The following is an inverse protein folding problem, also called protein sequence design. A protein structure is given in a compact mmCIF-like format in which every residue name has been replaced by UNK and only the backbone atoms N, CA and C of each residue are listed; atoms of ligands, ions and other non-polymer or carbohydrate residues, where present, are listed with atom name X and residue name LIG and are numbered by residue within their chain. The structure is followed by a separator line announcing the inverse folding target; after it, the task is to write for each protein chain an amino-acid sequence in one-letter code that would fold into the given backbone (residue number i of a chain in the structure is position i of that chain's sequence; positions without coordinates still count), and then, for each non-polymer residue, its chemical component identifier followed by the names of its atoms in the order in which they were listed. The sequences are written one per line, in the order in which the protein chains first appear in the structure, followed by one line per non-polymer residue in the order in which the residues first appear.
data_IF_978626119247
#
_entry.id   IF_978626119247
#
_cell.length_a   1.000
_cell.length_b   1.000
_cell.length_c   1.000
_cell.angle_alpha   90.00
_cell.angle_beta   90.00
_cell.angle_gamma   90.00
#
_symmetry.space_group_name_H-M   'P 1'
#
loop_
_entity.id
_entity.type
_entity.pdbx_description
1 polymer ?
#
# COMPACT_ATOMS: atom_id res chain seq x y z
N UNK A 1 10.27 -9.65 2.18
CA UNK A 1 10.88 -8.97 3.28
C UNK A 1 9.43 -7.88 3.71
N UNK A 2 8.82 -8.33 4.23
CA UNK A 2 7.46 -7.96 5.38
C UNK A 2 7.54 -6.54 5.46
N UNK A 3 8.71 -5.99 6.23
CA UNK A 3 8.79 -4.54 6.77
C UNK A 3 9.15 -3.80 5.97
N UNK A 4 9.94 -4.06 4.55
CA UNK A 4 10.45 -3.20 3.91
C UNK A 4 9.42 -1.62 3.34
N UNK A 5 8.69 -1.80 3.39
CA UNK A 5 7.60 -0.54 3.05
C UNK A 5 8.05 0.44 3.99
N UNK A 6 8.40 0.09 5.63
CA UNK A 6 8.48 1.18 6.44
C UNK A 6 9.59 2.36 6.11
N UNK A 7 10.57 1.22 5.71
CA UNK A 7 12.07 2.59 5.44
C UNK A 7 12.14 2.54 3.65
N UNK A 8 11.26 2.44 2.82
CA UNK A 8 11.21 3.10 1.25
C UNK A 8 10.44 3.57 1.20
N UNK A 9 8.78 3.86 1.63
CA UNK A 9 7.92 4.27 1.42
C UNK A 9 8.50 5.65 1.07
N UNK A 10 9.07 6.48 1.97
CA UNK A 10 9.70 7.47 2.02
C UNK A 10 10.54 8.13 0.78
N UNK A 11 11.01 7.22 -0.10
CA UNK A 11 11.76 7.14 -0.89
C UNK A 11 11.61 8.58 -2.27
N UNK A 12 11.76 8.95 -2.99
CA UNK A 12 11.51 9.73 -3.93
C UNK A 12 11.31 8.99 -5.12
N UNK A 13 10.52 9.37 -5.79
CA UNK A 13 10.06 8.70 -7.46
C UNK A 13 11.10 7.83 -8.13
N UNK A 14 11.86 8.76 -8.35
CA UNK A 14 13.38 9.03 -9.32
C UNK A 14 14.04 7.89 -8.77
N UNK A 15 14.01 7.10 -7.12
CA UNK A 15 15.26 6.54 -6.70
C UNK A 15 14.58 5.08 -6.97
N UNK A 16 13.15 5.06 -6.79
CA UNK A 16 12.11 3.69 -7.19
C UNK A 16 12.31 3.08 -8.70
N UNK A 17 12.17 3.96 -9.38
CA UNK A 17 12.59 4.18 -10.96
C UNK A 17 13.96 3.36 -11.08
N UNK A 18 14.56 4.31 -10.34
CA UNK A 18 16.20 3.71 -10.77
C UNK A 18 16.51 2.05 -9.80
N UNK A 19 15.88 1.63 -9.17
CA UNK A 19 15.78 0.26 -8.33
C UNK A 19 14.85 -0.62 -9.47
N UNK A 20 13.75 -0.30 -9.92
CA UNK A 20 12.97 -0.48 -10.90
C UNK A 20 13.76 -1.06 -12.48
N UNK A 21 14.62 0.45 -12.71
CA UNK A 21 15.59 -0.68 -13.89
C UNK A 21 16.80 -1.17 -13.52
N UNK A 22 17.12 -1.41 -12.40
CA UNK A 22 18.45 -2.27 -12.01
C UNK A 22 17.22 -3.34 -12.05
N UNK A 23 16.03 -3.19 -11.72
CA UNK A 23 15.47 -4.94 -11.46
C UNK A 23 15.51 -5.19 -12.88
N UNK A 24 15.06 -4.17 -13.89
CA UNK A 24 14.39 -4.76 -15.49
C UNK A 24 15.64 -5.30 -15.72
N UNK A 25 17.26 -4.74 -15.58
CA UNK A 25 18.25 -4.73 -15.90
C UNK A 25 18.79 -6.71 -15.85
N UNK A 26 18.94 -6.56 -14.47
CA UNK A 26 19.26 -8.23 -13.82
C UNK A 26 18.34 -9.72 -14.44
N UNK A 27 16.36 -9.30 -14.19
CA UNK A 27 15.61 -10.21 -15.05
C UNK A 27 16.35 -9.96 -16.36
N UNK A 28 16.56 -9.48 -17.43
CA UNK A 28 17.19 -9.23 -18.49
C UNK A 28 18.29 -9.91 -18.55
N UNK A 29 19.30 -10.17 -17.46
CA UNK A 29 20.33 -10.76 -17.80
C UNK A 29 20.14 -12.57 -17.39
N UNK A 30 19.14 -12.51 -16.64
CA UNK A 30 18.34 -13.86 -16.43
C UNK A 30 17.92 -14.97 -18.13
N UNK A 31 17.87 -13.82 -18.65
CA UNK A 31 17.05 -14.48 -19.70
C UNK A 31 15.28 -13.85 -19.89
N UNK A 32 14.77 -13.67 -18.66
CA UNK A 32 13.61 -13.52 -18.70
C UNK A 32 13.16 -12.05 -19.01
N UNK A 33 13.66 -11.42 -20.32
CA UNK A 33 13.55 -9.99 -20.77
C UNK A 33 12.13 -10.09 -22.03
N UNK A 34 11.18 -9.67 -21.51
CA UNK A 34 9.73 -9.11 -21.75
C UNK A 34 9.15 -7.92 -21.90
N UNK A 35 8.45 -7.87 -22.68
CA UNK A 35 7.76 -6.38 -22.35
C UNK A 35 6.48 -6.20 -20.40
N UNK A 36 6.28 -5.23 -20.10
CA UNK A 36 6.29 -4.99 -18.66
C UNK A 36 5.08 -6.10 -18.17
N UNK A 37 4.38 -5.81 -19.09
CA UNK A 37 2.93 -6.36 -18.62
C UNK A 37 3.36 -8.00 -18.69
N UNK A 38 3.59 -9.20 -19.96
CA UNK A 38 4.30 -10.21 -19.99
C UNK A 38 5.56 -10.92 -18.84
N UNK A 39 6.10 -9.92 -18.36
CA UNK A 39 7.08 -9.99 -17.33
C UNK A 39 6.19 -10.21 -16.20
N UNK A 40 5.65 -9.51 -16.08
CA UNK A 40 4.95 -9.92 -14.40
C UNK A 40 4.14 -11.36 -14.33
N UNK A 41 3.76 -11.96 -15.74
CA UNK A 41 3.20 -12.77 -15.89
C UNK A 41 4.09 -14.10 -15.87
N UNK A 42 5.26 -13.67 -16.90
CA UNK A 42 5.91 -14.86 -16.45
C UNK A 42 7.46 -14.97 -15.71
N UNK A 43 7.11 -13.82 -15.01
CA UNK A 43 8.53 -13.68 -13.75
C UNK A 43 7.28 -13.85 -12.20
N UNK A 44 6.08 -12.90 -12.23
CA UNK A 44 5.70 -13.09 -11.40
C UNK A 44 6.09 -11.61 -10.36
N UNK A 45 6.78 -10.89 -10.99
CA UNK A 45 8.08 -9.91 -10.66
C UNK A 45 7.29 -9.12 -10.88
N UNK A 46 6.32 -7.84 -9.91
CA UNK A 46 5.92 -6.82 -10.21
C UNK A 46 6.78 -5.39 -9.71
N UNK A 47 6.24 -4.34 -10.17
CA UNK A 47 7.15 -3.24 -9.56
C UNK A 47 7.13 -3.22 -8.21
N UNK A 48 8.74 -2.47 -7.84
CA UNK A 48 8.71 -1.52 -6.51
C UNK A 48 7.41 -1.57 -5.67
N UNK A 49 7.73 -0.11 -6.70
CA UNK A 49 5.88 0.67 -6.12
C UNK A 49 4.63 -0.30 -5.63
N UNK A 50 4.11 -1.14 -6.24
CA UNK A 50 3.19 -2.25 -6.27
C UNK A 50 3.58 -2.85 -4.91
N UNK A 51 5.38 -3.40 -4.83
CA UNK A 51 5.17 -4.69 -3.74
C UNK A 51 4.69 -3.71 -2.14
N UNK A 52 5.86 -2.59 -2.61
CA UNK A 52 5.74 -1.57 -1.44
C UNK A 52 4.26 -1.57 -1.11
N UNK A 53 3.11 -1.44 -1.85
CA UNK A 53 1.67 -0.43 -1.09
C UNK A 53 1.35 -1.92 -1.01
N UNK A 54 1.21 -3.13 -1.35
CA UNK A 54 0.91 -4.48 -1.18
C UNK A 54 1.55 -4.96 0.45
N UNK A 55 2.98 -4.39 1.22
CA UNK A 55 3.09 -4.77 1.96
C UNK A 55 2.37 -3.86 3.28
N UNK A 56 2.75 -2.57 2.88
CA UNK A 56 1.96 -1.35 3.30
C UNK A 56 0.62 -1.99 4.02
N UNK A 57 -0.02 -2.17 3.69
CA UNK A 57 -1.56 -2.40 3.26
C UNK A 57 -1.86 -3.36 4.15
N UNK A 58 -0.60 -4.88 4.16
CA UNK A 58 -0.67 -6.37 4.95
C UNK A 58 -0.23 -5.72 6.01
N UNK A 59 0.59 -4.73 6.16
CA UNK A 59 0.97 -3.98 8.15
C UNK A 59 0.24 -3.29 8.53
N UNK A 60 -0.57 -2.81 7.83
CA UNK A 60 -1.40 -1.86 8.46
C UNK A 60 -2.60 -3.22 8.93
N UNK A 61 -3.17 -3.71 8.24
CA UNK A 61 -4.32 -5.07 8.41
C UNK A 61 -3.31 -5.79 9.40
N UNK A 62 -1.98 -6.48 9.44
CA UNK A 62 -1.51 -6.83 11.12
C UNK A 62 -1.67 -6.07 12.35
N UNK A 63 -1.39 -4.78 12.16
CA UNK A 63 -1.01 -3.85 13.03
C UNK A 63 -2.75 -3.67 13.58
N UNK A 64 -3.69 -3.67 12.97
CA UNK A 64 -5.01 -3.22 13.22
C UNK A 64 -5.69 -4.85 14.32
N UNK A 65 -5.83 -5.59 13.46
CA UNK A 65 -6.20 -6.96 13.61
C UNK A 65 -5.56 -8.08 14.32
N UNK A 66 -4.27 -8.25 14.43
CA UNK A 66 -3.63 -8.70 15.51
C UNK A 66 -3.11 -8.64 16.38
N UNK A 67 -3.09 -7.65 17.21
CA UNK A 67 -2.60 -7.10 18.49
C UNK A 67 -1.12 -6.94 18.53
N UNK A 68 -0.63 -7.05 17.41
CA UNK A 68 0.88 -7.49 17.85
C UNK A 68 1.61 -6.39 18.13
N UNK A 69 1.90 -6.30 19.50
CA UNK A 69 2.71 -5.35 20.28
C UNK A 69 3.77 -4.13 20.04
N UNK A 70 4.48 -4.90 18.97
CA UNK A 70 5.48 -4.12 18.12
C UNK A 70 5.18 -3.37 16.67
N UNK A 71 3.90 -3.84 16.66
CA UNK A 71 3.41 -2.77 15.02
C UNK A 71 2.54 -1.75 16.01
N UNK A 72 2.34 -1.47 17.29
CA UNK A 72 1.36 -1.02 17.79
C UNK A 72 1.44 0.57 17.55
N UNK A 73 2.86 0.86 17.44
CA UNK A 73 3.21 2.35 16.66
C UNK A 73 2.91 2.43 15.41
N UNK A 74 2.74 1.68 14.49
CA UNK A 74 2.21 2.07 13.14
C UNK A 74 0.44 1.62 13.12
N UNK A 75 -0.26 1.72 14.15
CA UNK A 75 -1.45 1.33 14.55
C UNK A 75 -1.64 3.02 13.94
N UNK A 76 -2.27 3.17 12.69
CA UNK A 76 -3.06 4.25 12.55
C UNK A 76 -4.48 4.46 12.98
N UNK A 77 -4.91 6.06 13.53
CA UNK A 77 -5.83 6.22 14.71
C UNK A 77 -7.48 5.98 13.35
N UNK A 78 -8.31 5.48 14.05
CA UNK A 78 -9.55 5.21 13.59
C UNK A 78 -10.12 6.62 13.52
N UNK A 79 -10.55 6.74 12.25
CA UNK A 79 -11.30 8.01 12.11
C UNK A 79 -12.82 8.72 12.85
N UNK A 80 -12.21 9.07 13.86
CA UNK A 80 -13.82 9.87 14.52
C UNK A 80 -14.73 10.32 13.69
N UNK A 81 -15.87 9.90 13.99
CA UNK A 81 -17.10 10.57 13.11
C UNK A 81 -17.61 11.56 13.48
N UNK A 82 -16.87 12.42 12.87
CA UNK A 82 -16.95 13.68 12.93
C UNK A 82 -18.41 14.51 11.64
N UNK A 83 -19.21 14.02 12.64
CA UNK A 83 -20.97 14.56 12.87
C UNK A 83 -21.64 13.45 10.96
N UNK A 84 -22.90 13.22 11.47
CA UNK A 84 -23.71 12.50 10.83
C UNK A 84 -24.42 13.78 10.20
N UNK A 85 -23.54 13.85 9.04
CA UNK A 85 -24.37 14.95 8.07
C UNK A 85 -25.35 13.74 7.33
N UNK A 86 -26.93 13.66 7.48
CA UNK A 86 -27.51 12.52 7.01
C UNK A 86 -27.15 12.09 5.32
N UNK A 87 -26.86 11.23 5.77
CA UNK A 87 -26.20 10.08 4.24
C UNK A 87 -24.89 9.82 3.94
N UNK A 88 -24.06 9.58 5.00
CA UNK A 88 -22.61 8.76 4.71
C UNK A 88 -22.42 7.74 5.86
N UNK A 89 -22.15 6.34 5.09
CA UNK A 89 -22.39 5.39 6.11
C UNK A 89 -20.68 5.32 6.47
N UNK A 90 -20.65 5.60 7.74
CA UNK A 90 -19.41 5.79 8.55
C UNK A 90 -18.43 4.26 8.45
N UNK A 91 -17.85 4.08 7.42
CA UNK A 91 -16.79 2.57 7.97
C UNK A 91 -16.19 2.45 8.97
N UNK A 92 -16.47 1.26 9.78
CA UNK A 92 -15.49 1.35 11.00
C UNK A 92 -14.46 1.19 10.82
N UNK A 93 -13.72 0.45 9.37
CA UNK A 93 -12.38 0.19 8.57
C UNK A 93 -11.59 1.73 8.46
N UNK A 94 -12.44 3.12 8.22
CA UNK A 94 -11.71 4.01 7.90
C UNK A 94 -10.85 4.88 8.82
N UNK A 95 -9.34 5.28 8.34
CA UNK A 95 -8.39 6.07 9.28
C UNK A 95 -8.14 7.01 9.15
N UNK A 96 -7.89 7.75 10.35
CA UNK A 96 -7.74 9.20 9.87
C UNK A 96 -6.27 9.64 9.25
N UNK A 97 -6.62 10.48 8.20
CA UNK A 97 -5.00 10.60 7.06
C UNK A 97 -4.39 12.03 7.94
N UNK A 98 -3.42 11.88 8.79
CA UNK A 98 -2.42 13.29 8.71
C UNK A 98 -2.64 13.91 8.09
N UNK A 99 -3.20 15.58 7.95
CA UNK A 99 -2.82 16.47 7.08
C UNK A 99 -1.56 17.54 7.34
N UNK A 100 -0.71 17.18 6.51
CA UNK A 100 0.33 18.18 5.91
C UNK A 100 0.31 18.80 4.80
N UNK A 101 1.06 19.95 4.75
CA UNK A 101 1.64 20.90 3.60
C UNK A 101 2.73 20.41 2.66
N UNK A 102 3.73 19.67 3.71
CA UNK A 102 4.90 19.38 3.37
C UNK A 102 5.10 17.74 2.46
N UNK A 103 5.52 17.90 1.36
CA UNK A 103 5.61 16.50 0.65
C UNK A 103 6.69 15.77 1.29
N UNK A 104 7.50 16.12 1.88
CA UNK A 104 8.65 14.99 2.56
C UNK A 104 7.29 14.20 3.78
N UNK A 105 6.49 15.32 4.73
CA UNK A 105 5.26 14.28 5.39
C UNK A 105 4.10 13.63 4.50
N UNK A 106 3.32 13.87 3.32
CA UNK A 106 2.94 12.95 2.31
C UNK A 106 3.51 11.95 2.09
N UNK A 107 4.89 11.95 1.76
CA UNK A 107 5.30 10.32 1.51
C UNK A 107 6.06 9.65 2.46
N UNK A 108 5.76 9.74 3.91
CA UNK A 108 5.88 9.21 5.04
C UNK A 108 5.46 7.94 4.99
N UNK A 109 5.32 7.03 5.61
CA UNK A 109 4.76 5.71 5.85
C UNK A 109 3.18 6.19 6.34
N UNK A 110 3.66 6.65 7.64
CA UNK A 110 1.96 7.14 7.60
C UNK A 110 1.11 7.55 7.11
N UNK A 111 1.76 8.67 6.29
CA UNK A 111 0.44 9.25 5.27
C UNK A 111 -0.09 9.05 4.58
N UNK A 112 0.73 8.35 3.58
CA UNK A 112 0.81 7.20 2.63
C UNK A 112 -0.26 6.03 2.91
N UNK A 113 0.26 5.53 3.70
CA UNK A 113 -0.63 4.31 4.53
C UNK A 113 -1.75 4.15 4.70
N UNK A 114 -1.84 5.67 5.25
CA UNK A 114 -3.53 5.61 5.59
C UNK A 114 -4.39 6.35 4.16
N UNK A 115 -3.81 6.91 3.55
CA UNK A 115 -4.55 7.23 2.20
C UNK A 115 -4.87 5.55 1.68
N UNK A 116 -3.79 5.15 1.37
CA UNK A 116 -4.20 3.83 0.89
C UNK A 116 -5.14 2.87 1.33
N UNK A 117 -5.00 2.36 2.50
CA UNK A 117 -5.76 1.85 3.25
C UNK A 117 -7.59 2.55 3.16
N UNK A 118 -7.28 3.90 3.41
CA UNK A 118 -9.01 4.03 3.15
C UNK A 118 -9.43 4.10 1.36
N UNK A 119 -8.65 3.76 0.55
CA UNK A 119 -8.89 3.50 -0.93
C UNK A 119 -9.01 2.17 -1.07
N UNK A 120 -8.29 1.38 -0.36
CA UNK A 120 -8.49 -0.05 -0.35
C UNK A 120 -9.72 -0.68 0.82
N UNK A 121 -10.15 0.15 1.86
CA UNK A 121 -11.54 -0.62 2.72
C UNK A 121 -12.44 -0.17 2.14
N UNK A 122 -12.25 0.84 1.46
CA UNK A 122 -13.33 1.52 0.13
C UNK A 122 -14.05 0.83 -0.97
N UNK A 123 -12.90 -0.10 -1.62
CA UNK A 123 -13.01 -0.74 -3.07
C UNK A 123 -13.03 -2.25 -2.44
N UNK A 124 -13.00 -2.82 -1.10
CA UNK A 124 -12.96 -4.20 -0.88
C UNK A 124 -13.62 -4.56 0.69
N UNK A 125 -14.85 -4.82 0.11
CA UNK A 125 -15.51 -5.58 1.25
C UNK A 125 -15.01 -6.40 2.43
N UNK A 126 -15.45 -6.25 3.62
CA UNK A 126 -15.15 -7.10 4.93
C UNK A 126 -13.71 -7.28 4.94
N UNK A 127 -12.80 -6.28 4.94
CA UNK A 127 -11.37 -6.29 5.08
C UNK A 127 -11.04 -6.78 6.69
N UNK A 128 -11.96 -6.58 7.34
CA UNK A 128 -11.71 -7.39 8.69
C UNK A 128 -12.06 -8.74 9.44
N UNK A 129 -12.85 -9.50 8.67
CA UNK A 129 -12.56 -11.25 8.82
C UNK A 129 -11.49 -11.51 7.51
N UNK A 130 -10.90 -10.65 7.28
CA UNK A 130 -9.91 -11.55 6.15
C UNK A 130 -8.47 -12.13 7.24
N UNK A 131 -8.30 -13.25 6.47
CA UNK A 131 -6.81 -13.45 7.27
C UNK A 131 -5.39 -12.97 6.59
N UNK A 132 -4.66 -13.26 7.02
CA UNK A 132 -3.42 -12.04 6.58
C UNK A 132 -3.15 -12.23 4.51
N UNK A 133 -3.07 -13.82 4.50
CA UNK A 133 -2.74 -14.17 3.26
C UNK A 133 -4.29 -14.03 1.74
N UNK A 134 -5.35 -13.74 2.83
CA UNK A 134 -6.55 -13.23 2.06
C UNK A 134 -6.52 -11.80 1.88
N UNK A 135 -5.85 -11.13 2.80
CA UNK A 135 -5.89 -9.34 2.60
C UNK A 135 -4.83 -9.03 1.73
N UNK A 136 -3.48 -9.69 1.71
CA UNK A 136 -2.38 -9.60 0.66
C UNK A 136 -2.74 -10.04 -1.04
N UNK A 137 -3.76 -11.02 -1.17
CA UNK A 137 -4.33 -11.40 -2.17
C UNK A 137 -5.34 -10.24 -2.81
N UNK A 138 -5.61 -9.68 -2.29
CA UNK A 138 -6.90 -8.59 -2.15
C UNK A 138 -6.67 -7.49 -2.85
N UNK A 139 -5.64 -7.24 -1.86
CA UNK A 139 -4.26 -6.14 -1.93
C UNK A 139 -3.68 -5.75 -3.17
N UNK A 140 -3.13 -7.19 -3.88
CA UNK A 140 -2.55 -7.56 -5.09
C UNK A 140 -3.25 -7.24 -6.31
N UNK A 141 -4.78 -7.83 -5.99
CA UNK A 141 -5.89 -7.57 -7.25
C UNK A 141 -5.64 -6.24 -7.38
N UNK A 142 -6.34 -5.65 -6.05
CA UNK A 142 -6.64 -4.00 -5.95
C UNK A 142 -5.37 -3.73 -6.80
N UNK A 143 -4.77 -3.35 -6.42
CA UNK A 143 -3.36 -2.57 -7.01
C UNK A 143 -3.29 -2.62 -8.32
N UNK A 144 -3.03 -3.81 -8.74
CA UNK A 144 -3.58 -4.11 -10.49
C UNK A 144 -4.54 -3.17 -10.95
N UNK A 145 -5.17 -3.49 -10.77
CA UNK A 145 -6.41 -2.52 -11.00
C UNK A 145 -6.29 -0.77 -11.06
N UNK A 146 -5.56 -0.33 -10.30
CA UNK A 146 -4.96 1.00 -9.94
C UNK A 146 -4.31 1.64 -11.01
N UNK A 147 -4.34 2.57 -11.84
CA UNK A 147 -3.38 3.31 -12.72
C UNK A 147 -2.95 4.03 -12.08
N UNK A 148 -0.54 3.73 -12.51
CA UNK A 148 0.00 4.12 -11.60
C UNK A 148 0.00 5.72 -12.52
N UNK A 149 -1.22 6.56 -11.69
CA UNK A 149 -0.99 7.45 -12.00
C UNK A 149 -1.32 8.70 -10.45
N UNK A 150 -0.88 9.30 -10.07
CA UNK A 150 -0.72 11.11 -9.50
C UNK A 150 -2.26 11.14 -8.70
N UNK A 151 -2.67 10.50 -7.54
CA UNK A 151 -3.68 10.28 -6.85
C UNK A 151 -3.42 10.58 -5.21
N UNK A 152 -1.83 10.72 -5.00
CA UNK A 152 -1.31 10.28 -3.54
C UNK A 152 -0.23 11.53 -3.07
N UNK A 153 -0.65 12.78 -3.44
CA UNK A 153 0.07 13.98 -3.35
C UNK A 153 -0.64 14.81 -2.21
#
# INVERSE_FOLDING_TARGET
MEYGALSWMSSAATHLQRLDTVQRRALRLVGMATQQQQQEEQTGVTLLEHRQDVSALVVQHKARMSEVPHLSSLRLPARAVQRESRATTSSDMLVHVPQSHSQQHQRSYTTRTARLWNVFTAATSDTQTMTLQQVKVAAHRWRKTQTPTLALC
#
